data_IF_286847938128
#
_entry.id   IF_286847938128
#
_cell.length_a   1.000
_cell.length_b   1.000
_cell.length_c   1.000
_cell.angle_alpha   90.00
_cell.angle_beta   90.00
_cell.angle_gamma   90.00
#
_symmetry.space_group_name_H-M   'P 1'
#
loop_
_entity.id
_entity.type
_entity.pdbx_description
1 polymer ?
#
# COMPACT_ATOMS: atom_id res chain seq x y z
N UNK A 1 -57.48 26.45 31.54
CA UNK A 1 -56.19 26.43 31.83
C UNK A 1 -55.43 25.18 32.48
N UNK A 2 -54.93 24.21 31.86
CA UNK A 2 -54.55 23.25 32.22
C UNK A 2 -52.89 23.63 32.71
N UNK A 3 -52.55 23.64 34.19
CA UNK A 3 -51.52 23.75 35.08
C UNK A 3 -50.25 23.05 34.50
N UNK A 4 -49.37 23.52 34.53
CA UNK A 4 -47.68 22.41 34.03
C UNK A 4 -47.97 21.61 34.98
N UNK A 5 -47.97 20.22 34.87
CA UNK A 5 -47.52 18.91 35.95
C UNK A 5 -45.84 19.50 35.79
N UNK A 6 -45.42 19.16 36.95
CA UNK A 6 -43.82 19.41 36.97
C UNK A 6 -43.65 18.23 37.32
N UNK A 7 -42.01 17.65 36.70
CA UNK A 7 -41.41 17.02 36.48
C UNK A 7 -40.76 16.29 37.98
N UNK A 8 -41.58 15.37 38.41
CA UNK A 8 -41.30 13.84 39.41
C UNK A 8 -39.23 14.03 39.25
N UNK A 9 -39.15 13.85 40.42
CA UNK A 9 -37.61 13.63 40.94
C UNK A 9 -36.91 12.39 39.93
N UNK A 10 -38.11 11.54 40.22
CA UNK A 10 -37.98 10.32 39.88
C UNK A 10 -38.10 10.30 38.06
N UNK A 11 -38.41 10.83 37.52
CA UNK A 11 -38.37 11.08 35.94
C UNK A 11 -37.12 11.52 35.67
N UNK A 12 -36.58 12.33 36.24
CA UNK A 12 -35.43 13.32 36.03
C UNK A 12 -34.18 12.12 36.03
N UNK A 13 -34.16 11.37 37.37
CA UNK A 13 -33.68 10.31 36.85
C UNK A 13 -33.04 9.60 36.05
N UNK A 14 -34.72 8.84 35.52
CA UNK A 14 -34.88 8.31 35.04
C UNK A 14 -34.38 8.13 33.38
N UNK A 15 -34.78 10.02 33.38
CA UNK A 15 -34.30 10.33 31.83
C UNK A 15 -32.89 10.57 31.52
N UNK A 16 -32.10 11.08 32.70
CA UNK A 16 -30.83 10.92 33.26
C UNK A 16 -29.96 9.70 32.88
N UNK A 17 -30.52 8.62 33.65
CA UNK A 17 -29.90 7.31 33.68
C UNK A 17 -30.24 6.77 32.25
N UNK A 18 -31.36 7.29 30.71
CA UNK A 18 -31.27 6.48 29.81
C UNK A 18 -30.60 7.27 29.00
N UNK A 19 -30.33 8.81 29.40
CA UNK A 19 -29.21 9.62 28.79
C UNK A 19 -28.28 9.09 28.35
N UNK A 20 -27.23 8.70 30.21
CA UNK A 20 -25.91 7.70 29.75
C UNK A 20 -25.93 6.84 29.52
N UNK A 21 -26.68 6.17 29.03
CA UNK A 21 -26.55 4.43 28.71
C UNK A 21 -26.70 4.70 27.12
N UNK A 22 -27.38 5.62 26.66
CA UNK A 22 -27.70 6.50 25.01
C UNK A 22 -26.36 6.42 24.63
N UNK A 23 -25.37 7.64 25.63
CA UNK A 23 -23.99 8.48 25.29
C UNK A 23 -23.40 7.42 25.31
N UNK A 24 -23.22 6.28 25.85
CA UNK A 24 -21.94 4.94 26.16
C UNK A 24 -22.28 4.40 25.09
N UNK A 25 -23.59 3.96 24.20
CA UNK A 25 -23.88 2.96 23.05
C UNK A 25 -22.99 3.71 21.79
N UNK A 26 -23.12 5.24 21.81
CA UNK A 26 -22.71 5.62 21.00
C UNK A 26 -21.44 5.69 20.79
N UNK A 27 -20.71 6.18 22.07
CA UNK A 27 -19.23 6.81 22.09
C UNK A 27 -18.50 4.99 21.90
N UNK A 28 -19.01 3.63 22.25
CA UNK A 28 -18.22 2.82 21.83
C UNK A 28 -18.54 2.39 20.13
N UNK A 29 -19.96 2.78 19.89
CA UNK A 29 -19.59 2.63 18.10
C UNK A 29 -18.72 3.69 17.28
N UNK A 30 -18.20 4.72 18.04
CA UNK A 30 -17.68 5.65 17.35
C UNK A 30 -15.98 5.14 17.59
N UNK A 31 -15.48 5.09 18.72
CA UNK A 31 -14.07 3.88 18.39
C UNK A 31 -13.24 3.56 17.41
N UNK A 32 -14.41 2.49 17.35
CA UNK A 32 -13.28 1.76 16.08
C UNK A 32 -13.32 2.09 14.93
N UNK A 33 -14.39 3.28 14.32
CA UNK A 33 -13.99 4.16 13.01
C UNK A 33 -12.70 4.66 13.00
N UNK A 34 -12.38 5.34 14.23
CA UNK A 34 -11.24 5.76 14.67
C UNK A 34 -9.67 4.80 14.01
N UNK A 35 -9.88 3.50 14.39
CA UNK A 35 -8.82 2.57 14.36
C UNK A 35 -8.73 2.14 12.95
N UNK A 36 -9.85 2.10 12.24
CA UNK A 36 -9.91 1.51 10.85
C UNK A 36 -9.30 2.94 9.93
N UNK A 37 -9.64 4.29 9.91
CA UNK A 37 -9.40 5.31 9.50
C UNK A 37 -7.42 4.89 9.31
N UNK A 38 -7.30 4.80 11.13
CA UNK A 38 -5.78 5.15 10.41
C UNK A 38 -5.23 4.10 9.86
N UNK A 39 -5.61 2.93 9.91
CA UNK A 39 -5.21 1.49 9.18
C UNK A 39 -4.93 1.85 7.69
N UNK A 40 -6.49 2.64 6.92
CA UNK A 40 -6.45 2.97 5.14
C UNK A 40 -5.83 3.89 4.92
N UNK A 41 -5.35 5.04 5.92
CA UNK A 41 -4.35 5.75 5.33
C UNK A 41 -3.17 5.29 5.26
N UNK A 42 -2.58 4.69 6.51
CA UNK A 42 -1.22 3.55 6.03
C UNK A 42 -0.97 2.54 5.03
N UNK A 43 -2.01 2.17 4.61
CA UNK A 43 -2.47 0.93 3.67
C UNK A 43 -2.29 1.32 2.01
N UNK A 44 -3.08 3.26 2.19
CA UNK A 44 -3.01 4.16 1.37
C UNK A 44 -1.86 4.65 0.48
N UNK A 45 -0.99 5.05 1.48
CA UNK A 45 0.45 5.98 1.97
C UNK A 45 1.32 4.71 0.95
N UNK A 46 1.22 3.01 1.37
CA UNK A 46 2.54 2.27 0.90
C UNK A 46 1.54 1.84 -0.36
N UNK A 47 0.90 2.01 -0.67
CA UNK A 47 -0.21 1.59 -2.42
C UNK A 47 0.67 2.81 -3.35
N UNK A 48 0.25 3.68 -2.69
CA UNK A 48 1.21 4.84 -3.91
C UNK A 48 2.46 5.24 -4.11
N UNK A 49 3.08 4.39 -2.92
CA UNK A 49 4.54 4.62 -2.69
C UNK A 49 4.73 3.08 -3.61
N UNK A 50 4.08 2.52 -3.95
CA UNK A 50 4.57 1.00 -4.69
C UNK A 50 4.17 1.58 -6.35
N UNK A 51 3.14 2.26 -6.01
CA UNK A 51 2.62 2.72 -7.87
C UNK A 51 4.04 3.25 -8.44
N UNK A 52 4.39 4.66 -7.56
CA UNK A 52 5.17 5.75 -8.26
C UNK A 52 6.61 4.57 -8.67
N UNK A 53 7.13 3.76 -7.65
CA UNK A 53 8.14 3.04 -8.22
C UNK A 53 7.94 2.06 -9.22
N UNK A 54 6.91 1.42 -9.30
CA UNK A 54 6.30 1.09 -10.84
C UNK A 54 6.64 1.74 -11.75
N UNK A 55 5.91 2.72 -11.53
CA UNK A 55 5.61 3.48 -12.53
C UNK A 55 6.89 4.21 -12.85
N UNK A 56 8.16 4.77 -12.36
CA UNK A 56 9.32 4.72 -12.54
C UNK A 56 10.09 4.16 -13.43
N UNK A 57 10.13 2.57 -12.53
CA UNK A 57 10.67 1.64 -13.30
C UNK A 57 10.75 1.02 -14.33
N UNK A 58 9.00 1.59 -14.70
CA UNK A 58 8.12 1.42 -16.22
C UNK A 58 8.75 2.47 -17.27
N UNK A 59 8.84 3.79 -16.98
CA UNK A 59 9.28 4.84 -17.72
C UNK A 59 10.74 4.24 -18.19
N UNK A 60 11.44 4.31 -16.78
CA UNK A 60 13.32 4.13 -17.04
C UNK A 60 13.25 2.88 -17.71
N UNK A 61 12.41 1.58 -17.92
CA UNK A 61 12.77 0.62 -18.91
C UNK A 61 12.25 1.09 -20.51
N UNK A 62 11.65 2.29 -20.73
CA UNK A 62 11.25 2.39 -22.13
C UNK A 62 12.57 2.48 -22.79
N UNK A 63 14.12 3.02 -21.78
CA UNK A 63 15.21 3.24 -22.53
C UNK A 63 15.71 1.31 -22.63
N UNK A 64 15.97 0.73 -23.76
CA UNK A 64 16.69 -0.32 -23.97
C UNK A 64 17.54 -0.85 -23.30
N UNK A 65 18.33 0.24 -23.10
CA UNK A 65 19.43 0.06 -21.92
C UNK A 65 19.39 -0.37 -20.82
N UNK A 66 18.86 0.24 -20.19
CA UNK A 66 18.29 -0.08 -18.98
C UNK A 66 17.42 -1.29 -18.98
N UNK A 67 16.63 -1.49 -19.64
CA UNK A 67 15.79 -2.61 -19.60
C UNK A 67 16.75 -3.74 -19.51
N UNK A 68 17.41 -4.09 -20.85
CA UNK A 68 18.46 -5.19 -20.67
C UNK A 68 19.25 -5.00 -19.69
N UNK A 69 19.40 -4.12 -18.69
CA UNK A 69 20.58 -3.95 -17.19
C UNK A 69 19.75 -4.63 -16.28
N UNK A 70 18.21 -4.33 -16.26
CA UNK A 70 17.69 -4.42 -15.11
C UNK A 70 17.75 -3.55 -14.06
N UNK A 71 17.86 -2.06 -14.57
CA UNK A 71 17.83 -0.94 -13.30
C UNK A 71 16.90 -0.10 -13.88
N UNK A 72 17.03 0.71 -12.92
CA UNK A 72 16.37 2.27 -12.78
C UNK A 72 17.08 3.07 -12.14
N UNK A 73 17.54 4.33 -12.79
CA UNK A 73 18.12 5.11 -11.31
C UNK A 73 17.01 6.40 -11.14
N UNK A 74 16.34 5.76 -10.04
CA UNK A 74 16.30 6.52 -8.75
C UNK A 74 16.53 6.28 -7.19
N UNK A 75 15.86 6.84 -6.40
CA UNK A 75 16.23 6.75 -5.02
C UNK A 75 15.88 5.85 -4.42
N UNK A 76 15.80 4.75 -3.82
CA UNK A 76 15.25 3.75 -3.36
C UNK A 76 14.82 4.59 -1.61
N UNK A 77 13.57 4.27 -1.67
CA UNK A 77 13.22 4.63 -0.39
C UNK A 77 13.25 3.67 0.81
N UNK A 78 13.47 3.46 2.25
CA UNK A 78 13.65 2.70 2.94
C UNK A 78 12.34 2.02 3.03
N UNK A 79 12.46 0.37 3.63
CA UNK A 79 11.47 -0.44 3.49
C UNK A 79 11.14 -1.16 2.09
N UNK A 80 11.35 -0.83 0.96
CA UNK A 80 11.33 -1.34 -0.09
C UNK A 80 11.81 -1.94 -0.56
N UNK A 81 11.61 -3.51 -0.68
CA UNK A 81 11.90 -4.42 -1.89
C UNK A 81 11.57 -4.95 -3.30
N UNK A 82 12.48 -4.51 -4.08
CA UNK A 82 12.05 -5.22 -5.73
C UNK A 82 12.43 -6.58 -5.60
N UNK A 83 11.76 -7.50 -6.23
CA UNK A 83 12.17 -8.61 -6.71
C UNK A 83 12.08 -8.26 -8.79
N UNK A 84 12.54 -8.93 -9.12
CA UNK A 84 12.46 -9.16 -10.61
C UNK A 84 12.92 -10.38 -10.98
N UNK A 85 11.90 -10.97 -11.93
CA UNK A 85 11.89 -12.23 -12.62
C UNK A 85 12.02 -12.01 -14.17
N UNK A 86 12.78 -12.48 -15.00
CA UNK A 86 12.45 -12.78 -16.41
C UNK A 86 11.11 -13.79 -16.64
N UNK A 87 11.04 -13.32 -17.95
CA UNK A 87 9.40 -14.45 -18.37
C UNK A 87 9.77 -14.89 -19.85
N UNK A 88 9.42 -15.95 -20.18
CA UNK A 88 9.45 -16.40 -21.54
C UNK A 88 8.07 -15.87 -22.34
N UNK A 89 8.12 -16.64 -23.43
CA UNK A 89 7.11 -15.70 -24.35
C UNK A 89 5.86 -16.58 -23.71
N UNK A 90 5.53 -17.46 -22.72
CA UNK A 90 4.44 -17.56 -22.14
C UNK A 90 3.90 -16.88 -21.00
N UNK A 91 4.63 -16.28 -20.35
CA UNK A 91 5.31 -15.57 -19.30
C UNK A 91 5.36 -15.76 -17.90
N UNK A 92 5.90 -17.20 -18.37
CA UNK A 92 6.26 -18.24 -17.10
C UNK A 92 7.61 -17.70 -16.60
N UNK A 93 7.57 -17.34 -15.07
CA UNK A 93 8.96 -17.64 -14.79
C UNK A 93 10.20 -18.28 -14.92
N UNK A 94 11.59 -17.63 -15.54
CA UNK A 94 12.43 -18.89 -15.98
C UNK A 94 13.49 -18.45 -15.22
N UNK A 95 13.59 -16.99 -13.93
CA UNK A 95 14.94 -17.04 -13.26
C UNK A 95 14.49 -15.85 -12.41
N UNK A 96 15.22 -15.43 -11.07
CA UNK A 96 15.47 -14.10 -11.12
C UNK A 96 16.46 -13.00 -10.83
N UNK A 97 16.41 -11.74 -11.54
CA UNK A 97 16.78 -10.66 -11.94
C UNK A 97 17.45 -10.20 -10.92
N UNK A 98 18.82 -9.65 -10.81
CA UNK A 98 19.00 -8.81 -10.15
C UNK A 98 18.64 -7.53 -10.15
N UNK A 99 17.88 -6.67 -10.18
CA UNK A 99 17.63 -5.31 -9.95
C UNK A 99 18.96 -4.61 -9.00
N UNK A 100 19.32 -3.17 -9.82
CA UNK A 100 19.72 -2.21 -9.41
C UNK A 100 19.02 -0.74 -9.36
N UNK A 101 19.81 0.04 -8.45
CA UNK A 101 19.23 1.72 -8.24
C UNK A 101 20.39 2.36 -9.26
N UNK A 102 21.11 1.80 -9.21
CA UNK A 102 22.62 2.73 -10.27
C UNK A 102 22.70 1.53 -12.01
N UNK A 103 22.93 2.30 -12.98
CA UNK A 103 22.35 1.88 -14.11
C UNK A 103 23.96 1.87 -14.33
N UNK A 104 24.92 2.62 -14.08
CA UNK A 104 26.39 2.56 -14.29
C UNK A 104 27.16 1.18 -14.38
N UNK A 105 26.72 0.70 -13.07
CA UNK A 105 27.48 -0.31 -12.57
C UNK A 105 26.78 -1.43 -12.68
N UNK A 106 25.73 -1.57 -13.06
CA UNK A 106 24.75 -2.90 -13.84
C UNK A 106 25.31 -3.59 -14.61
N UNK A 107 25.07 -4.73 -14.80
CA UNK A 107 25.56 -5.86 -15.62
C UNK A 107 24.56 -6.69 -16.32
N UNK A 108 24.59 -6.20 -17.76
CA UNK A 108 23.36 -6.70 -18.74
C UNK A 108 22.85 -8.09 -18.90
N UNK A 109 21.52 -8.24 -19.02
CA UNK A 109 20.82 -9.30 -18.59
C UNK A 109 21.48 -10.27 -20.01
N UNK A 110 21.12 -11.88 -19.97
CA UNK A 110 21.10 -13.14 -20.93
C UNK A 110 20.33 -12.27 -21.96
N UNK A 111 20.95 -11.82 -23.20
CA UNK A 111 19.86 -11.53 -24.52
C UNK A 111 19.04 -11.91 -24.69
N UNK A 112 17.65 -11.79 -25.07
CA UNK A 112 16.71 -12.86 -25.36
C UNK A 112 15.64 -12.59 -24.47
N UNK A 113 15.41 -11.83 -23.63
CA UNK A 113 14.54 -11.50 -22.42
C UNK A 113 13.24 -11.07 -22.70
N UNK A 114 12.17 -11.93 -23.43
CA UNK A 114 11.33 -11.28 -23.99
C UNK A 114 10.24 -10.16 -22.85
N UNK A 115 10.16 -10.59 -21.77
CA UNK A 115 9.83 -9.52 -20.67
C UNK A 115 9.81 -9.78 -19.25
N UNK A 116 9.80 -9.30 -18.17
CA UNK A 116 10.59 -8.89 -16.69
C UNK A 116 8.87 -8.80 -15.87
N UNK A 117 8.83 -9.59 -15.17
CA UNK A 117 7.53 -9.40 -13.62
C UNK A 117 8.76 -8.65 -12.92
N UNK A 118 8.40 -7.40 -12.27
CA UNK A 118 8.82 -6.54 -11.53
C UNK A 118 7.55 -7.06 -10.24
N UNK A 119 8.25 -7.00 -9.13
CA UNK A 119 7.37 -7.32 -7.73
C UNK A 119 8.01 -5.90 -6.69
N UNK A 120 7.37 -5.31 -6.62
CA UNK A 120 8.00 -3.93 -5.37
C UNK A 120 6.75 -4.13 -4.08
N UNK A 121 7.76 -4.35 -3.04
CA UNK A 121 6.97 -4.45 -2.01
C UNK A 121 7.04 -3.74 -0.99
N UNK A 122 6.43 -3.07 -0.66
CA UNK A 122 6.62 -2.18 0.81
C UNK A 122 5.97 -2.05 2.32
N UNK A 123 7.21 -2.87 3.02
CA UNK A 123 7.45 -3.37 4.59
C UNK A 123 6.77 -1.32 5.37
N UNK A 124 6.43 -1.69 6.03
CA UNK A 124 6.14 -1.47 7.72
C UNK A 124 7.79 -1.05 8.66
N UNK A 125 7.89 -0.29 9.32
CA UNK A 125 8.94 -0.60 10.34
C UNK A 125 9.42 -1.59 11.25
N UNK A 126 8.23 -2.68 11.31
CA UNK A 126 8.47 -3.75 11.66
C UNK A 126 8.61 -5.14 10.74
N UNK A 127 9.25 -4.49 9.70
CA UNK A 127 9.39 -5.97 8.44
C UNK A 127 7.70 -6.31 7.67
N UNK A 128 7.13 -5.87 8.20
CA UNK A 128 5.63 -6.39 7.61
C UNK A 128 5.05 -5.88 6.17
N UNK A 129 4.65 -6.86 4.78
CA UNK A 129 4.34 -6.31 4.08
C UNK A 129 2.83 -5.47 3.92
N UNK A 130 3.22 -3.84 3.51
CA UNK A 130 1.65 -3.54 3.84
C UNK A 130 1.13 -3.03 2.61
N UNK A 131 2.16 -3.15 1.04
CA UNK A 131 1.64 -3.66 -0.11
C UNK A 131 2.35 -3.85 -1.13
N UNK A 132 1.93 -5.02 -2.21
CA UNK A 132 2.17 -5.09 -2.81
C UNK A 132 2.68 -5.72 -4.33
N UNK A 133 2.62 -4.66 -5.44
CA UNK A 133 2.26 -4.84 -6.45
C UNK A 133 3.04 -5.49 -7.59
N UNK A 134 2.91 -5.82 -8.85
CA UNK A 134 3.29 -6.88 -9.81
C UNK A 134 2.80 -6.30 -11.20
N UNK A 135 3.80 -5.92 -11.66
CA UNK A 135 3.66 -5.59 -13.36
C UNK A 135 4.33 -6.49 -14.42
N UNK A 136 4.23 -6.91 -15.01
CA UNK A 136 5.00 -7.63 -15.95
C UNK A 136 4.87 -6.58 -17.26
N UNK A 137 6.38 -6.23 -17.59
CA UNK A 137 6.97 -5.29 -18.72
C UNK A 137 7.39 -6.24 -19.61
N UNK A 138 7.18 -5.70 -21.10
CA UNK A 138 7.45 -6.43 -22.42
C UNK A 138 8.77 -5.13 -22.40
N UNK A 139 10.46 -6.39 -23.03
CA UNK A 139 10.99 -5.11 -23.71
C UNK A 139 10.27 -4.09 -25.13
N UNK A 140 11.20 -3.21 -25.18
CA UNK A 140 10.71 -2.12 -25.95
C UNK A 140 11.56 -2.83 -27.35
#
# INVERSE_FOLDING_TARGET
MRAPKGLTLIETLIAIFILVVLMTVVAQSLLPLFGLTRRSQTQFDANLRAQRIVEAIRVAWQDPDKYRRTCATFRLPPGVDIQVQALDKRAQPTGTLGFSTDCSTAVPDATGIPAKRVTVRVRDGKGRVRASLTLDVRGP
#
